data_IF_230492787409
#
_entry.id   IF_230492787409
#
_cell.length_a   1.000
_cell.length_b   1.000
_cell.length_c   1.000
_cell.angle_alpha   90.00
_cell.angle_beta   90.00
_cell.angle_gamma   90.00
#
_symmetry.space_group_name_H-M   'P 1'
#
loop_
_entity.id
_entity.type
_entity.pdbx_description
1 polymer ?
#
# COMPACT_ATOMS: atom_id res chain seq x y z
N UNK A 1 -4.84 19.17 12.76
CA UNK A 1 -4.61 18.24 12.86
C UNK A 1 -2.76 17.94 11.81
N UNK A 2 -2.07 17.79 11.94
CA UNK A 2 -0.81 18.05 10.76
C UNK A 2 -1.22 16.59 10.26
N UNK A 3 -1.31 16.64 8.95
CA UNK A 3 -1.09 16.04 7.81
C UNK A 3 -0.19 14.59 8.23
N UNK A 4 0.91 14.68 8.86
CA UNK A 4 1.47 13.88 9.18
C UNK A 4 1.00 12.58 10.41
N UNK A 5 0.06 13.56 11.64
CA UNK A 5 -0.95 12.65 12.39
C UNK A 5 -1.91 11.99 11.57
N UNK A 6 -2.68 12.66 10.43
CA UNK A 6 -3.25 11.59 9.92
C UNK A 6 -2.85 10.61 8.89
N UNK A 7 -1.65 10.75 8.31
CA UNK A 7 -1.22 10.05 7.58
C UNK A 7 -0.49 8.64 8.29
N UNK A 8 -0.09 8.78 9.22
CA UNK A 8 0.57 8.09 10.52
C UNK A 8 0.10 6.69 11.49
N UNK A 9 -1.42 7.56 11.97
CA UNK A 9 -2.05 6.96 12.84
C UNK A 9 -3.74 6.27 12.56
N UNK A 10 -4.18 7.25 11.14
CA UNK A 10 -5.99 6.72 10.66
C UNK A 10 -5.23 5.44 9.53
N UNK A 11 -4.09 5.27 8.83
CA UNK A 11 -4.06 4.33 7.58
C UNK A 11 -4.15 2.72 8.99
N UNK A 12 -3.35 2.75 10.11
CA UNK A 12 -2.95 1.48 10.76
C UNK A 12 -4.78 1.40 11.43
N UNK A 13 -5.35 2.44 11.92
CA UNK A 13 -6.80 1.95 12.46
C UNK A 13 -7.69 1.45 11.59
N UNK A 14 -7.95 2.29 10.58
CA UNK A 14 -8.62 2.25 9.21
C UNK A 14 -8.66 0.80 8.60
N UNK A 15 -6.84 0.25 8.38
CA UNK A 15 -6.67 -1.03 7.65
C UNK A 15 -6.66 -1.82 8.66
N UNK A 16 -6.23 -2.13 10.73
CA UNK A 16 -6.53 -2.87 11.52
C UNK A 16 -8.17 -2.86 11.49
N UNK A 17 -9.04 -1.94 11.73
CA UNK A 17 -10.36 -2.49 11.32
C UNK A 17 -10.74 -3.02 9.88
N UNK A 18 -10.62 -2.72 8.91
CA UNK A 18 -11.18 -3.64 7.94
C UNK A 18 -10.58 -4.86 7.78
N UNK A 19 -8.99 -4.95 8.00
CA UNK A 19 -8.52 -6.22 9.01
C UNK A 19 -9.70 -6.85 9.48
N UNK A 20 -9.63 -7.06 10.67
CA UNK A 20 -10.04 -6.87 11.62
C UNK A 20 -12.08 -7.36 11.55
N UNK A 21 -12.60 -6.59 10.51
CA UNK A 21 -13.49 -6.81 9.75
C UNK A 21 -13.85 -7.72 9.16
N UNK A 22 -12.90 -8.06 8.30
CA UNK A 22 -12.47 -8.97 7.21
C UNK A 22 -12.31 -10.49 7.59
N UNK A 23 -10.96 -10.61 9.26
CA UNK A 23 -11.14 -11.53 9.64
C UNK A 23 -12.11 -12.41 10.62
N UNK A 24 -13.10 -11.34 11.14
CA UNK A 24 -14.07 -11.39 11.98
C UNK A 24 -15.06 -12.39 10.90
N UNK A 25 -15.59 -11.92 9.58
CA UNK A 25 -16.27 -12.16 8.95
C UNK A 25 -15.70 -13.37 8.61
N UNK A 26 -14.49 -13.82 8.03
CA UNK A 26 -14.07 -15.11 7.29
C UNK A 26 -14.20 -16.40 8.53
N UNK A 27 -13.54 -15.94 9.99
CA UNK A 27 -14.05 -16.15 11.21
C UNK A 27 -15.23 -16.88 11.93
N UNK A 28 -16.26 -15.89 11.23
CA UNK A 28 -17.64 -16.16 11.93
C UNK A 28 -18.17 -17.42 11.01
N UNK A 29 -18.03 -17.31 9.68
CA UNK A 29 -18.50 -18.08 8.27
C UNK A 29 -18.04 -19.20 8.58
N UNK A 30 -16.63 -19.33 9.07
CA UNK A 30 -15.89 -20.63 9.20
C UNK A 30 -16.34 -21.44 10.63
N UNK A 31 -16.79 -20.65 11.55
CA UNK A 31 -17.39 -20.98 12.67
C UNK A 31 -18.35 -22.01 12.46
N UNK A 32 -18.98 -22.44 11.23
CA UNK A 32 -20.20 -22.82 10.61
C UNK A 32 -19.91 -24.00 10.57
N UNK A 33 -18.69 -24.79 9.89
CA UNK A 33 -17.64 -25.66 9.26
C UNK A 33 -17.45 -26.56 10.52
N UNK A 34 -17.37 -27.68 11.12
CA UNK A 34 -16.37 -28.04 11.64
C UNK A 34 -15.71 -28.99 11.09
N UNK A 35 -14.37 -28.45 10.69
CA UNK A 35 -13.55 -29.55 10.15
C UNK A 35 -12.46 -29.67 11.05
N UNK A 36 -12.10 -30.77 11.82
CA UNK A 36 -10.51 -30.82 12.42
C UNK A 36 -9.69 -30.21 11.40
N UNK A 37 -8.72 -29.61 12.14
CA UNK A 37 -7.86 -28.98 11.15
C UNK A 37 -6.45 -29.66 11.43
N UNK A 38 -6.33 -30.01 10.32
CA UNK A 38 -5.05 -31.61 10.54
C UNK A 38 -3.57 -30.49 10.61
N UNK A 39 -3.55 -29.39 10.74
CA UNK A 39 -2.73 -28.50 10.77
C UNK A 39 -2.34 -28.25 12.22
N UNK A 40 -1.57 -26.94 12.05
CA UNK A 40 -1.19 -26.32 13.55
C UNK A 40 -2.47 -25.54 14.48
N UNK A 41 -3.76 -25.59 13.73
CA UNK A 41 -4.92 -24.97 14.75
C UNK A 41 -5.05 -23.60 14.04
N UNK A 42 -6.05 -23.21 14.15
CA UNK A 42 -6.92 -21.77 13.12
C UNK A 42 -6.28 -20.81 14.20
N UNK A 43 -6.62 -20.74 15.48
CA UNK A 43 -6.00 -19.94 16.88
C UNK A 43 -4.71 -19.34 16.54
N UNK A 44 -3.66 -20.71 16.52
CA UNK A 44 -2.69 -20.40 16.26
C UNK A 44 -2.16 -19.63 15.22
N UNK A 45 -2.54 -19.97 13.68
CA UNK A 45 -2.11 -19.58 12.60
C UNK A 45 -2.78 -18.18 13.25
N UNK A 46 -3.94 -17.59 13.22
CA UNK A 46 -4.42 -16.39 13.65
C UNK A 46 -3.38 -15.33 13.95
N UNK A 47 -2.99 -16.11 15.27
CA UNK A 47 -1.81 -15.15 16.48
C UNK A 47 -0.70 -14.79 15.52
N UNK A 48 0.07 -15.92 14.52
CA UNK A 48 1.45 -15.66 13.55
C UNK A 48 1.52 -14.98 12.92
N UNK A 49 0.16 -15.03 12.17
CA UNK A 49 -0.36 -14.10 10.80
C UNK A 49 -0.29 -12.30 11.33
N UNK A 50 -0.99 -12.58 12.60
CA UNK A 50 -1.36 -11.32 12.87
C UNK A 50 -0.25 -10.49 13.60
N UNK A 51 0.64 -11.55 14.16
CA UNK A 51 1.70 -10.80 14.61
C UNK A 51 2.81 -10.44 14.06
N UNK A 52 2.87 -11.54 12.90
CA UNK A 52 4.00 -10.90 11.50
C UNK A 52 3.18 -10.00 10.92
N UNK A 53 1.81 -9.87 10.75
CA UNK A 53 1.77 -8.80 9.86
C UNK A 53 1.91 -7.48 10.99
N UNK A 54 1.65 -7.14 11.92
CA UNK A 54 1.58 -5.71 13.08
C UNK A 54 3.54 -5.51 13.11
N UNK A 55 3.99 -6.86 13.05
CA UNK A 55 5.84 -6.79 13.42
C UNK A 55 6.72 -6.00 11.81
N UNK A 56 5.66 -6.36 10.90
CA UNK A 56 6.20 -6.16 9.47
C UNK A 56 5.54 -4.65 8.71
N UNK A 57 4.46 -3.90 9.77
CA UNK A 57 3.96 -3.25 9.27
C UNK A 57 5.04 -1.76 10.18
N UNK A 58 5.71 -2.20 11.74
CA UNK A 58 6.24 -1.74 12.13
C UNK A 58 7.67 -1.20 11.60
N UNK A 59 8.05 -2.70 11.14
CA UNK A 59 9.29 -2.57 10.36
C UNK A 59 9.22 -1.75 9.19
N UNK A 60 8.53 -1.62 8.30
CA UNK A 60 8.51 -1.42 7.15
C UNK A 60 8.48 0.59 7.09
N UNK A 61 7.32 0.89 7.95
CA UNK A 61 7.06 2.22 8.68
C UNK A 61 8.12 2.81 9.73
N UNK A 62 8.92 2.26 10.62
CA UNK A 62 10.57 2.14 11.02
C UNK A 62 11.24 2.76 9.50
N UNK A 63 11.46 1.64 8.73
CA UNK A 63 12.71 2.03 7.64
C UNK A 63 12.33 2.92 7.21
N UNK A 64 10.92 3.16 6.48
CA UNK A 64 10.48 4.75 5.64
C UNK A 64 10.87 5.48 6.39
N UNK A 65 10.58 5.76 8.08
CA UNK A 65 10.69 7.13 8.30
C UNK A 65 12.38 7.09 8.73
N UNK A 66 13.53 6.14 8.61
CA UNK A 66 14.68 6.30 8.07
C UNK A 66 15.01 6.79 7.35
N UNK A 67 14.72 6.55 6.01
CA UNK A 67 14.91 6.60 4.89
C UNK A 67 14.35 7.53 4.15
N UNK A 68 13.55 8.45 5.15
CA UNK A 68 12.64 10.14 4.82
C UNK A 68 13.82 10.77 5.63
N UNK A 69 14.28 10.33 6.90
CA UNK A 69 15.05 11.48 7.58
C UNK A 69 16.25 11.42 6.54
N UNK A 70 16.99 10.42 6.31
CA UNK A 70 18.28 9.89 5.54
C UNK A 70 18.20 11.15 4.23
N UNK A 71 16.92 10.65 3.24
CA UNK A 71 16.88 11.59 2.19
C UNK A 71 16.99 13.28 2.10
N UNK A 72 15.91 13.84 3.35
CA UNK A 72 15.39 15.30 3.75
C UNK A 72 17.22 15.46 4.35
N UNK A 73 17.69 14.82 4.97
CA UNK A 73 19.49 15.33 5.02
C UNK A 73 20.85 15.46 3.79
N UNK A 74 20.00 14.63 2.87
CA UNK A 74 20.94 14.40 1.86
C UNK A 74 20.33 15.27 0.76
N UNK A 75 19.71 16.24 0.68
CA UNK A 75 18.71 16.78 -0.53
C UNK A 75 18.18 18.37 0.15
N UNK A 76 18.35 18.36 1.35
CA UNK A 76 17.89 19.70 2.13
C UNK A 76 18.25 20.14 2.59
N UNK A 77 19.18 19.70 3.23
CA UNK A 77 20.28 20.18 4.45
C UNK A 77 19.52 19.64 6.13
N UNK A 78 20.70 19.93 7.37
CA UNK A 78 20.36 19.52 8.29
C UNK A 78 19.12 20.93 9.47
N UNK A 79 18.09 20.34 9.42
CA UNK A 79 17.22 21.11 10.12
C UNK A 79 16.74 20.43 11.74
N UNK A 80 17.74 20.60 12.61
CA UNK A 80 18.08 19.64 13.84
C UNK A 80 17.41 19.20 15.16
N UNK A 81 16.14 19.67 14.91
CA UNK A 81 15.00 19.15 16.30
C UNK A 81 14.06 18.63 15.82
N UNK A 82 13.34 18.84 14.09
CA UNK A 82 11.95 17.55 13.66
C UNK A 82 12.93 16.03 13.55
N UNK A 83 14.11 16.29 12.92
CA UNK A 83 14.44 14.93 12.46
C UNK A 83 14.96 14.13 13.19
N UNK A 84 15.26 14.58 15.05
CA UNK A 84 15.74 13.72 15.76
C UNK A 84 14.70 12.62 16.48
N UNK A 85 13.41 13.67 16.09
CA UNK A 85 12.22 12.92 16.85
C UNK A 85 11.82 11.47 16.29
N UNK A 86 11.82 12.14 14.88
CA UNK A 86 10.89 11.13 13.42
C UNK A 86 12.37 9.75 13.56
N UNK A 87 13.39 10.33 13.44
CA UNK A 87 14.43 9.07 13.53
C UNK A 87 14.55 8.04 14.98
N UNK A 88 14.36 8.81 16.22
CA UNK A 88 14.03 8.03 17.18
C UNK A 88 12.88 6.86 17.13
N UNK A 89 11.77 7.52 16.59
CA UNK A 89 10.64 6.68 16.09
C UNK A 89 10.66 5.66 15.27
N UNK A 90 11.49 6.09 14.05
CA UNK A 90 11.91 4.91 13.03
C UNK A 90 12.88 3.42 13.29
N UNK A 91 13.75 4.15 14.40
CA UNK A 91 14.43 3.34 14.71
C UNK A 91 13.97 2.64 15.75
N UNK A 92 13.44 3.04 17.27
CA UNK A 92 12.45 2.43 17.52
C UNK A 92 11.50 1.46 17.36
N UNK A 93 10.67 1.34 16.23
CA UNK A 93 9.94 0.54 15.14
C UNK A 93 11.04 -0.35 14.85
N UNK A 94 11.65 -0.45 14.11
CA UNK A 94 12.89 -1.08 13.34
C UNK A 94 13.43 -2.28 14.59
N UNK A 95 14.04 -1.36 15.67
CA UNK A 95 14.43 -2.53 16.51
C UNK A 95 13.25 -3.53 17.07
N UNK A 96 12.45 -3.04 17.26
CA UNK A 96 10.99 -3.68 17.93
C UNK A 96 10.58 -4.93 17.17
N UNK A 97 9.96 -3.96 15.78
CA UNK A 97 9.32 -4.87 14.66
C UNK A 97 10.30 -5.88 13.77
N UNK A 98 11.48 -5.56 13.22
CA UNK A 98 12.33 -6.42 12.95
C UNK A 98 12.75 -7.65 13.48
N UNK A 99 13.16 -7.96 14.61
CA UNK A 99 13.42 -9.15 15.30
C UNK A 99 12.12 -9.98 15.41
N UNK A 100 11.02 -8.91 16.07
CA UNK A 100 9.54 -9.43 16.13
C UNK A 100 8.77 -10.28 14.55
N UNK A 101 9.04 -9.48 13.63
CA UNK A 101 8.79 -10.50 12.39
C UNK A 101 9.67 -10.88 11.74
N UNK A 102 10.86 -11.21 11.90
CA UNK A 102 12.21 -11.91 11.27
C UNK A 102 11.75 -13.55 12.25
N UNK A 103 11.55 -13.34 13.56
CA UNK A 103 11.16 -14.49 14.23
C UNK A 103 9.93 -14.95 13.99
N UNK A 104 8.64 -14.60 14.36
CA UNK A 104 7.48 -15.01 13.83
C UNK A 104 7.39 -15.54 11.98
N UNK A 105 8.05 -15.02 11.24
CA UNK A 105 8.11 -15.62 9.88
C UNK A 105 9.16 -16.64 9.61
N UNK A 106 10.05 -16.33 10.10
CA UNK A 106 10.96 -17.96 10.26
C UNK A 106 10.40 -19.27 10.65
N UNK A 107 9.51 -18.88 11.93
CA UNK A 107 8.89 -19.83 12.65
C UNK A 107 7.81 -20.76 11.61
N UNK A 108 7.10 -19.88 10.98
CA UNK A 108 6.11 -19.71 9.92
C UNK A 108 6.28 -20.55 8.64
N UNK A 109 7.60 -20.29 8.18
CA UNK A 109 8.37 -21.14 6.82
C UNK A 109 8.62 -22.17 7.56
N UNK A 110 8.92 -22.12 8.74
CA UNK A 110 9.65 -23.74 8.81
C UNK A 110 8.43 -24.76 9.22
N UNK A 111 7.03 -24.27 9.84
CA UNK A 111 5.75 -24.33 9.96
C UNK A 111 5.49 -25.38 8.64
N UNK A 112 5.31 -24.75 7.36
CA UNK A 112 4.85 -24.75 6.02
C UNK A 112 5.86 -26.16 5.50
N UNK A 113 7.42 -26.00 6.13
CA UNK A 113 8.01 -27.11 5.09
C UNK A 113 8.38 -27.76 6.27
N UNK A 114 7.43 -28.26 7.61
CA UNK A 114 7.45 -29.62 7.73
C UNK A 114 5.66 -29.98 8.11
N UNK A 115 4.95 -29.12 7.59
CA UNK A 115 3.20 -29.77 7.78
C UNK A 115 2.59 -29.61 5.96
N UNK A 116 2.80 -29.92 4.97
CA UNK A 116 2.04 -29.66 3.66
C UNK A 116 1.24 -28.86 3.67
N UNK A 117 0.01 -28.91 4.52
CA UNK A 117 -1.43 -28.80 4.41
C UNK A 117 -1.33 -27.12 5.44
N UNK A 118 -0.32 -26.58 5.70
CA UNK A 118 -0.21 -25.60 5.62
C UNK A 118 -0.15 -24.09 4.68
N UNK A 119 0.85 -24.75 3.83
CA UNK A 119 0.54 -23.72 2.68
C UNK A 119 -0.85 -23.76 1.56
N UNK A 120 -1.56 -24.45 1.83
CA UNK A 120 -3.18 -24.58 1.52
C UNK A 120 -4.04 -23.65 2.26
N UNK A 121 -3.36 -22.97 3.74
CA UNK A 121 -3.75 -22.30 4.24
C UNK A 121 -4.48 -21.04 4.02
N UNK A 122 -6.36 -20.94 4.21
CA UNK A 122 -6.46 -19.21 3.95
C UNK A 122 -6.06 -18.37 4.61
N UNK A 123 -5.57 -18.68 5.85
CA UNK A 123 -4.97 -17.10 6.99
C UNK A 123 -3.80 -16.88 6.04
N UNK A 124 -2.79 -18.00 5.78
CA UNK A 124 -1.68 -17.30 4.77
C UNK A 124 -1.78 -16.28 3.97
N UNK A 125 -2.85 -17.10 2.77
CA UNK A 125 -3.33 -16.57 1.98
C UNK A 125 -3.89 -14.66 1.93
N UNK A 126 -5.08 -14.85 3.08
CA UNK A 126 -5.49 -13.66 3.83
C UNK A 126 -3.97 -12.85 4.31
N UNK A 127 -3.20 -13.10 5.19
CA UNK A 127 -2.16 -12.44 5.23
C UNK A 127 -1.32 -12.04 4.42
N UNK A 128 -1.13 -12.65 2.72
CA UNK A 128 0.00 -12.11 1.48
C UNK A 128 -0.66 -11.15 1.26
N UNK A 129 -1.91 -11.32 0.60
CA UNK A 129 -2.83 -10.49 0.10
C UNK A 129 -3.16 -9.07 1.07
N UNK A 130 -3.38 -9.32 2.01
CA UNK A 130 -3.35 -8.33 2.71
C UNK A 130 -2.34 -7.11 2.74
N UNK A 131 -0.89 -7.78 3.20
CA UNK A 131 0.43 -7.08 2.69
C UNK A 131 0.24 -6.99 1.47
N UNK A 132 0.09 -7.30 0.24
CA UNK A 132 0.46 -6.82 -0.97
C UNK A 132 -0.46 -5.78 -1.56
N UNK A 133 -1.85 -5.46 -0.64
CA UNK A 133 -2.72 -4.50 -0.32
C UNK A 133 -2.13 -3.56 -0.05
N UNK A 134 -1.55 -3.16 1.26
CA UNK A 134 -0.95 -2.23 2.05
C UNK A 134 0.31 -1.63 1.26
N UNK A 135 1.07 -2.37 0.70
CA UNK A 135 2.27 -2.25 0.09
C UNK A 135 2.13 -1.52 -1.19
N UNK A 136 0.76 -1.88 -2.02
CA UNK A 136 0.56 -0.99 -2.99
C UNK A 136 -0.48 -0.16 -2.67
N UNK A 137 -1.27 0.10 -1.81
CA UNK A 137 -1.65 1.45 -1.31
C UNK A 137 -0.25 2.42 -0.74
N UNK A 138 0.78 2.22 -0.15
CA UNK A 138 1.70 3.04 0.31
C UNK A 138 2.79 3.66 -0.89
N UNK A 139 2.54 2.44 -2.06
CA UNK A 139 3.87 2.44 -2.97
C UNK A 139 2.63 3.76 -4.23
N UNK A 140 1.52 3.24 -4.06
CA UNK A 140 0.93 4.86 -4.69
C UNK A 140 0.73 5.93 -4.30
N UNK A 141 0.24 5.95 -2.63
CA UNK A 141 0.38 7.20 -2.25
C UNK A 141 1.33 7.79 -2.27
N UNK A 142 2.78 6.97 -2.35
CA UNK A 142 4.16 7.99 -2.55
C UNK A 142 4.35 8.48 -4.37
N UNK A 143 4.43 6.77 -4.79
CA UNK A 143 4.20 7.84 -6.44
C UNK A 143 3.53 9.03 -6.91
N UNK A 144 2.20 8.91 -6.27
CA UNK A 144 1.43 10.12 -6.75
C UNK A 144 1.92 11.65 -6.58
N UNK A 145 2.46 11.42 -4.99
CA UNK A 145 3.13 12.45 -4.47
C UNK A 145 4.68 12.64 -4.88
N UNK A 146 5.47 11.35 -5.35
CA UNK A 146 6.72 11.81 -6.10
C UNK A 146 6.42 12.87 -7.38
N UNK A 147 5.36 12.19 -8.52
CA UNK A 147 4.95 12.83 -9.38
C UNK A 147 4.39 14.19 -9.18
N UNK A 148 3.94 14.61 -8.01
CA UNK A 148 3.65 15.43 -7.31
C UNK A 148 4.82 16.94 -7.57
N UNK A 149 5.35 16.76 -6.78
CA UNK A 149 7.31 16.87 -6.62
C UNK A 149 7.63 17.03 -7.85
N UNK A 150 7.66 16.26 -8.89
CA UNK A 150 8.42 16.49 -9.73
C UNK A 150 7.92 17.37 -11.07
N UNK A 151 6.43 17.81 -10.84
CA UNK A 151 5.74 18.94 -11.97
C UNK A 151 5.51 20.03 -11.13
N UNK A 152 6.28 19.79 -9.35
CA UNK A 152 5.69 21.43 -9.02
C UNK A 152 7.96 21.73 -9.03
N UNK A 153 8.12 22.63 -8.29
CA UNK A 153 9.12 23.84 -8.10
C UNK A 153 9.04 23.94 -6.41
N UNK A 154 8.12 23.21 -5.41
CA UNK A 154 8.10 23.01 -4.15
C UNK A 154 9.28 22.20 -4.17
N UNK A 155 9.88 22.45 -2.17
CA UNK A 155 10.97 21.81 -1.70
C UNK A 155 10.70 20.20 -1.42
N UNK A 156 11.98 19.54 -1.68
CA UNK A 156 12.29 18.20 -2.10
C UNK A 156 11.45 17.77 -0.53
N UNK A 157 10.73 16.45 -0.47
CA UNK A 157 10.17 15.94 0.50
C UNK A 157 10.81 14.40 0.15
N UNK A 158 11.62 13.82 1.81
CA UNK A 158 11.66 12.64 1.70
C UNK A 158 10.81 11.49 1.59
N UNK A 159 9.73 11.86 2.50
CA UNK A 159 8.44 10.80 2.35
C UNK A 159 8.19 9.67 1.31
N UNK A 160 7.59 10.62 -0.02
CA UNK A 160 7.56 10.16 -1.38
C UNK A 160 7.92 9.37 -1.75
N UNK A 161 9.43 9.22 -1.67
CA UNK A 161 10.10 8.65 -2.43
C UNK A 161 10.55 7.70 -1.28
N UNK A 162 11.12 7.84 0.10
CA UNK A 162 10.95 6.63 1.23
C UNK A 162 9.81 5.48 1.41
N UNK A 163 8.77 6.18 1.05
CA UNK A 163 7.16 5.15 0.85
C UNK A 163 7.12 4.16 -0.40
N UNK A 164 7.62 4.91 -2.17
CA UNK A 164 7.78 4.43 -2.94
C UNK A 164 8.92 3.13 -2.89
N UNK A 165 10.23 3.24 -2.21
CA UNK A 165 11.55 2.26 -2.29
C UNK A 165 10.89 1.18 -1.31
N UNK A 166 10.72 1.20 0.09
CA UNK A 166 10.63 0.61 0.72
C UNK A 166 9.23 -0.18 0.79
N UNK A 167 8.04 0.52 0.57
CA UNK A 167 6.79 0.06 0.15
C UNK A 167 6.48 -1.42 -1.17
N UNK A 168 7.40 -0.86 -2.19
CA UNK A 168 7.68 -1.79 -3.35
C UNK A 168 8.55 -2.71 -3.34
N UNK A 169 9.85 -3.15 -2.22
CA UNK A 169 10.44 -3.90 -1.81
C UNK A 169 9.53 -4.93 -1.11
N UNK A 170 8.90 -3.93 -0.17
CA UNK A 170 7.65 -5.23 0.64
C UNK A 170 6.74 -5.93 -0.46
N UNK A 171 6.30 -5.22 -1.32
CA UNK A 171 5.06 -5.91 -2.49
C UNK A 171 5.85 -6.76 -2.81
N UNK A 172 7.21 -6.70 -3.46
CA UNK A 172 8.07 -7.70 -4.67
C UNK A 172 8.31 -8.72 -3.59
N UNK A 173 8.49 -8.56 -2.86
CA UNK A 173 9.10 -10.18 -1.64
C UNK A 173 8.21 -10.55 -1.74
N UNK A 174 6.74 -9.91 -1.10
CA UNK A 174 5.81 -10.81 -0.73
C UNK A 174 5.00 -11.46 -2.63
N UNK A 175 5.18 -10.80 -2.89
CA UNK A 175 4.42 -11.36 -4.81
C UNK A 175 5.40 -12.37 -4.72
N UNK A 176 6.63 -12.45 -4.90
CA UNK A 176 7.34 -13.46 -5.43
C UNK A 176 7.06 -14.78 -4.54
N UNK A 177 7.12 -14.37 -3.25
CA UNK A 177 6.45 -15.43 -2.71
C UNK A 177 4.88 -16.18 -2.69
N UNK A 178 4.39 -15.30 -3.08
CA UNK A 178 2.66 -15.55 -3.22
C UNK A 178 2.97 -16.57 -4.42
N UNK A 179 3.50 -15.93 -5.49
CA UNK A 179 3.75 -16.35 -7.00
C UNK A 179 4.42 -17.77 -7.07
N UNK A 180 5.25 -17.80 -6.16
CA UNK A 180 6.17 -19.30 -6.06
C UNK A 180 4.88 -20.41 -4.99
N UNK A 181 4.39 -19.94 -4.48
CA UNK A 181 3.38 -21.00 -3.72
C UNK A 181 1.97 -21.35 -4.48
N UNK A 182 1.45 -20.98 -5.39
CA UNK A 182 0.67 -20.62 -6.17
C UNK A 182 -0.91 -20.78 -5.22
N UNK A 183 -2.02 -21.76 -6.07
CA UNK A 183 -3.04 -21.38 -5.36
C UNK A 183 -3.43 -23.20 -5.49
N UNK A 184 -3.55 -23.45 -4.63
CA UNK A 184 -3.78 -25.20 -4.08
C UNK A 184 -5.35 -25.68 -3.74
N UNK A 185 -6.40 -24.48 -3.76
CA UNK A 185 -8.02 -24.89 -3.53
C UNK A 185 -8.56 -23.80 -3.75
N UNK A 186 -9.86 -23.79 -4.22
CA UNK A 186 -10.24 -23.51 -4.67
C UNK A 186 -10.72 -22.41 -3.99
N UNK A 187 -10.64 -22.06 -2.53
CA UNK A 187 -11.03 -21.12 -1.90
C UNK A 187 -9.53 -20.09 -1.48
N UNK A 188 -8.79 -20.97 -1.86
CA UNK A 188 -7.25 -19.92 -1.80
C UNK A 188 -7.21 -19.14 -3.28
N UNK A 189 -7.64 -19.53 -4.59
CA UNK A 189 -8.00 -18.99 -5.63
C UNK A 189 -9.15 -17.88 -5.88
N UNK A 190 -10.15 -18.17 -4.98
CA UNK A 190 -11.02 -16.95 -4.49
C UNK A 190 -10.30 -15.98 -4.04
N UNK A 191 -9.74 -16.14 -2.61
CA UNK A 191 -9.35 -15.22 -2.43
C UNK A 191 -8.12 -14.09 -3.08
N UNK A 192 -6.85 -14.91 -4.32
CA UNK A 192 -6.51 -14.26 -5.08
C UNK A 192 -7.50 -13.20 -6.62
N UNK A 193 -8.33 -14.19 -7.02
CA UNK A 193 -9.13 -13.31 -7.53
C UNK A 193 -10.15 -12.07 -6.87
N UNK A 194 -10.85 -12.24 -5.78
CA UNK A 194 -10.91 -11.19 -4.71
C UNK A 194 -10.07 -9.83 -4.46
N UNK A 195 -8.51 -10.39 -4.11
CA UNK A 195 -7.78 -8.93 -3.97
C UNK A 195 -7.27 -8.49 -5.50
N UNK A 196 -6.98 -9.51 -6.57
CA UNK A 196 -6.95 -8.87 -8.23
C UNK A 196 -8.03 -7.92 -8.69
N UNK A 197 -9.81 -8.71 -8.78
CA UNK A 197 -10.44 -8.02 -9.02
C UNK A 197 -10.46 -6.53 -8.00
N UNK A 198 -10.55 -6.35 -6.57
CA UNK A 198 -10.89 -4.89 -6.12
C UNK A 198 -10.12 -4.35 -6.21
N UNK A 199 -8.41 -4.53 -6.44
CA UNK A 199 -7.20 -3.64 -7.15
C UNK A 199 -7.66 -3.17 -8.34
N UNK A 200 -7.89 -3.77 -9.16
CA UNK A 200 -7.91 -3.26 -10.58
C UNK A 200 -9.24 -2.74 -10.35
N UNK A 201 -10.78 -2.93 -9.80
CA UNK A 201 -11.35 -2.06 -9.40
C UNK A 201 -11.00 -0.40 -9.07
N UNK A 202 -10.14 -0.49 -7.81
CA UNK A 202 -10.19 0.78 -6.88
C UNK A 202 -8.87 1.46 -7.78
N UNK A 203 -8.07 0.87 -8.97
CA UNK A 203 -7.15 1.68 -9.91
C UNK A 203 -7.65 2.05 -10.82
N UNK A 204 -8.84 1.14 -11.33
CA UNK A 204 -9.48 2.05 -12.52
C UNK A 204 -10.68 3.48 -12.13
N UNK A 205 -11.06 3.40 -10.59
CA UNK A 205 -11.85 4.17 -10.42
C UNK A 205 -10.59 5.15 -10.30
N UNK A 206 -9.10 5.07 -9.82
CA UNK A 206 -8.10 6.21 -9.18
C UNK A 206 -7.97 6.55 -10.59
N UNK A 207 -7.84 6.05 -12.02
CA UNK A 207 -7.59 6.62 -13.16
C UNK A 207 -8.97 7.18 -13.99
N UNK A 208 -9.80 6.81 -13.61
CA UNK A 208 -11.19 7.60 -14.13
C UNK A 208 -11.17 9.22 -13.16
N UNK A 209 -11.12 8.76 -12.14
CA UNK A 209 -10.86 10.16 -11.30
C UNK A 209 -9.87 11.02 -12.10
N UNK A 210 -8.63 10.72 -12.06
CA UNK A 210 -7.63 11.29 -12.30
C UNK A 210 -7.62 12.00 -14.07
N UNK A 211 -8.44 10.98 -14.47
CA UNK A 211 -8.71 11.77 -16.35
C UNK A 211 -9.88 12.60 -16.31
N UNK A 212 -10.60 12.74 -15.33
CA UNK A 212 -12.37 13.24 -15.18
C UNK A 212 -11.83 14.70 -14.71
N UNK A 213 -11.03 14.50 -13.40
CA UNK A 213 -10.28 15.77 -13.23
C UNK A 213 -9.78 16.32 -14.32
N UNK A 214 -8.36 15.97 -14.86
CA UNK A 214 -8.20 16.65 -15.89
C UNK A 214 -8.89 17.47 -16.90
N UNK A 215 -9.82 16.44 -17.37
CA UNK A 215 -10.68 16.89 -18.49
C UNK A 215 -11.52 18.27 -17.63
N UNK A 216 -11.84 18.28 -16.69
CA UNK A 216 -12.53 19.21 -15.71
C UNK A 216 -11.64 20.40 -15.74
N UNK A 217 -10.24 20.31 -16.02
CA UNK A 217 -9.63 21.54 -15.54
C UNK A 217 -9.24 22.02 -16.77
N UNK A 218 -9.43 21.59 -17.83
CA UNK A 218 -8.59 22.05 -18.97
C UNK A 218 -10.15 22.69 -19.40
N UNK A 219 -11.32 22.19 -19.44
CA UNK A 219 -12.57 22.58 -19.60
C UNK A 219 -12.56 23.90 -19.24
N UNK A 220 -12.31 24.11 -17.78
CA UNK A 220 -12.76 25.38 -17.49
C UNK A 220 -11.90 26.45 -17.14
N UNK A 221 -10.39 26.32 -17.46
CA UNK A 221 -9.17 27.15 -17.61
C UNK A 221 -9.30 27.71 -19.28
N UNK A 222 -9.35 26.26 -20.07
CA UNK A 222 -9.29 26.44 -21.18
C UNK A 222 -10.37 27.68 -21.54
N UNK A 223 -11.93 27.55 -20.86
CA UNK A 223 -12.85 28.36 -21.76
C UNK A 223 -12.67 29.78 -20.73
N UNK A 224 -11.72 30.15 -19.68
CA UNK A 224 -11.68 31.41 -18.67
C UNK A 224 -10.66 31.87 -19.43
N UNK A 225 -9.60 31.31 -20.10
CA UNK A 225 -8.53 32.13 -20.81
C UNK A 225 -8.92 32.15 -22.11
N UNK A 226 -9.95 31.57 -22.99
CA UNK A 226 -10.43 31.81 -24.06
C UNK A 226 -11.80 33.04 -23.94
N UNK A 227 -12.02 32.98 -23.02
CA UNK A 227 -13.05 33.64 -23.41
C UNK A 227 -14.03 34.97 -22.32
N UNK A 228 -12.82 34.55 -21.07
CA UNK A 228 -13.03 35.69 -19.37
C UNK A 228 -11.85 36.89 -19.66
N UNK A 229 -12.26 37.85 -19.05
CA UNK A 229 -11.43 38.93 -19.11
C UNK A 229 -11.45 39.11 -17.68
N UNK A 230 -10.09 38.12 -17.41
CA UNK A 230 -9.69 38.53 -15.76
C UNK A 230 -8.72 39.18 -15.30
N UNK A 231 -9.67 40.11 -14.32
CA UNK A 231 -8.64 41.39 -14.00
C UNK A 231 -7.81 41.55 -12.75
N UNK A 232 -7.50 40.16 -12.18
CA UNK A 232 -6.84 39.91 -11.19
C UNK A 232 -6.53 38.44 -11.38
N UNK A 233 -5.17 37.98 -11.72
CA UNK A 233 -4.68 36.58 -12.02
C UNK A 233 -3.87 36.10 -10.85
N UNK A 234 -4.67 34.79 -10.34
CA UNK A 234 -3.95 34.75 -8.93
C UNK A 234 -2.03 33.72 -9.34
N UNK A 235 -1.46 33.54 -8.54
CA UNK A 235 -0.13 33.36 -8.78
C UNK A 235 -0.10 32.01 -9.28
N UNK A 236 -1.22 30.92 -8.99
CA UNK A 236 -1.62 29.69 -9.20
C UNK A 236 -2.68 29.49 -10.84
N UNK A 237 -2.89 30.85 -11.14
CA UNK A 237 -3.30 30.55 -11.97
C UNK A 237 -3.25 30.18 -13.54
N UNK A 238 -3.67 29.58 -14.53
CA UNK A 238 -3.45 29.00 -15.52
C UNK A 238 -3.59 27.53 -15.63
N UNK A 239 -3.36 27.07 -16.78
CA UNK A 239 -3.81 25.38 -17.05
C UNK A 239 -2.97 24.59 -16.67
N UNK A 240 -1.76 24.67 -16.12
CA UNK A 240 -0.55 24.16 -15.34
C UNK A 240 -0.70 24.37 -13.95
N UNK A 241 -1.59 24.90 -13.12
CA UNK A 241 -1.71 24.70 -11.97
C UNK A 241 -1.84 23.49 -10.99
N UNK A 242 -1.41 23.64 -9.85
CA UNK A 242 -1.29 22.18 -8.76
C UNK A 242 -2.45 21.51 -8.70
N UNK A 243 -3.43 22.21 -9.28
CA UNK A 243 -4.52 20.63 -9.32
C UNK A 243 -4.76 20.03 -10.94
N UNK A 244 -4.03 20.40 -11.34
CA UNK A 244 -3.61 19.61 -12.80
C UNK A 244 -2.66 18.88 -12.63
N UNK A 245 -1.39 19.31 -12.15
CA UNK A 245 -0.46 18.65 -11.58
C UNK A 245 -0.59 17.22 -10.98
N UNK A 246 -1.79 17.43 -9.91
CA UNK A 246 -2.08 16.36 -8.80
C UNK A 246 -3.07 15.69 -9.86
N UNK A 247 -4.15 16.38 -10.60
CA UNK A 247 -4.67 15.31 -11.15
C UNK A 247 -4.00 14.11 -12.61
N UNK A 248 -3.21 15.00 -13.04
CA UNK A 248 -2.17 13.91 -14.05
C UNK A 248 -1.48 13.01 -13.33
N UNK A 249 -0.85 13.44 -11.99
CA UNK A 249 -0.80 12.44 -11.13
C UNK A 249 -1.12 11.55 -10.40
N UNK A 250 -2.75 11.14 -10.01
CA UNK A 250 -3.27 10.04 -9.71
C UNK A 250 -3.91 9.75 -11.05
N UNK A 251 -4.45 10.32 -12.31
CA UNK A 251 -4.13 9.83 -13.36
C UNK A 251 -3.25 8.72 -14.25
N UNK A 252 -2.09 8.60 -13.62
CA UNK A 252 -0.96 8.31 -14.32
C UNK A 252 -0.76 7.02 -13.40
N UNK A 253 -0.51 7.40 -12.35
CA UNK A 253 -0.68 5.92 -11.05
C UNK A 253 -1.35 5.30 -11.41
N UNK A 254 -2.83 5.75 -11.45
CA UNK A 254 -3.70 5.01 -10.96
C UNK A 254 -3.62 4.51 -12.40
N UNK A 255 -3.48 4.38 -13.64
CA UNK A 255 -3.49 4.01 -14.97
C UNK A 255 -2.36 2.72 -15.48
N UNK A 256 -1.21 3.06 -14.61
CA UNK A 256 -0.18 2.13 -14.52
C UNK A 256 -0.34 1.06 -13.50
N UNK A 257 -1.13 1.26 -12.48
CA UNK A 257 -1.32 0.44 -11.54
C UNK A 257 -2.25 -0.60 -12.03
N UNK A 258 -3.29 -0.08 -12.59
CA UNK A 258 -4.63 -0.75 -13.35
C UNK A 258 -3.78 -2.03 -14.08
N UNK A 259 -3.74 -0.87 -15.42
CA UNK A 259 -2.88 -1.84 -16.26
C UNK A 259 -1.80 -3.27 -15.98
N UNK A 260 -1.35 -2.63 -14.90
CA UNK A 260 -0.15 -4.23 -13.85
C UNK A 260 -1.55 -5.07 -13.45
N UNK A 261 -2.31 -4.59 -12.80
CA UNK A 261 -3.09 -5.83 -12.85
C UNK A 261 -3.87 -6.76 -13.04
N UNK A 262 -4.43 -5.58 -13.86
CA UNK A 262 -5.84 -6.06 -14.85
C UNK A 262 -5.59 -6.96 -15.84
N UNK A 263 -4.09 -6.26 -16.92
CA UNK A 263 -3.44 -6.42 -18.16
C UNK A 263 -2.60 -7.80 -17.69
N UNK A 264 -1.59 -7.73 -16.95
CA UNK A 264 -0.59 -8.42 -16.55
C UNK A 264 -0.98 -9.69 -15.26
N UNK A 265 -1.43 -9.29 -14.11
CA UNK A 265 -1.65 -10.28 -12.50
C UNK A 265 -2.88 -10.80 -13.38
N UNK A 266 -4.22 -10.27 -13.45
CA UNK A 266 -5.73 -10.98 -13.70
C UNK A 266 -5.54 -11.76 -14.58
N UNK A 267 -4.51 -11.42 -16.04
CA UNK A 267 -4.57 -12.13 -17.15
C UNK A 267 -4.62 -14.45 -16.89
N UNK A 268 -3.68 -13.98 -16.20
CA UNK A 268 -3.95 -15.41 -15.90
C UNK A 268 -4.49 -16.26 -15.08
N UNK A 269 -5.55 -15.69 -14.56
CA UNK A 269 -7.09 -15.94 -14.26
C UNK A 269 -8.15 -16.13 -15.47
N UNK A 270 -7.75 -15.88 -16.60
CA UNK A 270 -9.03 -15.93 -17.38
C UNK A 270 -8.46 -17.71 -18.10
N UNK A 271 -7.28 -18.23 -17.74
CA UNK A 271 -6.85 -19.45 -18.72
C UNK A 271 -7.19 -20.82 -17.70
N UNK A 272 -7.77 -20.46 -16.51
CA UNK A 272 -7.66 -21.72 -15.28
C UNK A 272 -9.52 -22.32 -15.15
#
# INVERSE_FOLDING_TARGET
MDFFNILFFFPPIIFLAVIAGVIFLVVNLRRRRSRIDDGIGTVRRLYFYTVSFVALMMTANGVMLVGMDVLERLFVGSTLSDSTTRLAWGLALIIVGLPLWALHWRTMVRQVSRIPVEIQSELRKIYLYLVLGVALAFVMIGAMAVLGQIFSTDDFKGFPWAAVVVWSVVWTLHWRLEAGEGQLTLETVGIRRFYLYIVSMATLVLLALGVGRVVHIILIEGYSSAFSVSVVMPENSGIWAPALRTALGVGIVGGVAWAAHWLIFAARDFES
#
